data_IF_236180806019
#
_entry.id   IF_236180806019
#
_cell.length_a   1.000
_cell.length_b   1.000
_cell.length_c   1.000
_cell.angle_alpha   90.00
_cell.angle_beta   90.00
_cell.angle_gamma   90.00
#
_symmetry.space_group_name_H-M   'P 1'
#
loop_
_entity.id
_entity.type
_entity.pdbx_description
1 polymer ?
#
# COMPACT_ATOMS: atom_id res chain seq x y z
N UNK A 1 35.89 53.97 47.87
CA UNK A 1 36.56 53.57 46.79
C UNK A 1 37.72 52.72 47.07
N UNK A 2 37.58 51.29 47.47
CA UNK A 2 38.40 50.13 47.37
C UNK A 2 38.49 49.19 46.81
N UNK A 3 38.83 48.95 45.87
CA UNK A 3 38.47 47.80 45.22
C UNK A 3 38.65 46.51 45.26
N UNK A 4 38.24 45.68 45.51
CA UNK A 4 38.30 44.00 45.96
C UNK A 4 38.36 42.99 45.29
N UNK A 5 39.08 41.74 45.61
CA UNK A 5 40.34 41.90 44.75
C UNK A 5 39.37 39.66 44.60
N UNK A 6 39.30 39.62 43.15
CA UNK A 6 38.73 38.17 43.51
C UNK A 6 39.79 37.11 43.27
N UNK A 7 39.10 36.20 44.46
CA UNK A 7 39.09 34.86 44.79
C UNK A 7 39.18 33.80 43.52
N UNK A 8 40.41 32.84 43.05
CA UNK A 8 40.27 31.93 42.51
C UNK A 8 41.13 30.67 42.95
N UNK A 9 40.17 29.88 43.65
CA UNK A 9 40.21 28.37 44.36
C UNK A 9 40.88 27.45 43.28
N UNK A 10 41.50 26.54 43.20
CA UNK A 10 41.92 25.54 42.76
C UNK A 10 41.04 24.26 42.35
N UNK A 11 40.48 24.00 41.44
CA UNK A 11 39.40 22.94 41.36
C UNK A 11 40.43 21.59 41.69
N UNK A 12 39.95 20.39 42.68
CA UNK A 12 40.01 19.33 42.74
C UNK A 12 40.24 18.26 41.71
N UNK A 13 41.39 16.93 42.07
CA UNK A 13 41.72 16.31 40.70
C UNK A 13 41.45 15.15 41.88
N UNK A 14 40.53 14.45 41.80
CA UNK A 14 39.78 13.45 42.53
C UNK A 14 39.25 12.55 41.34
N UNK A 15 40.45 11.61 40.72
CA UNK A 15 40.50 10.31 39.80
C UNK A 15 41.22 9.44 39.98
N UNK A 16 40.92 8.26 40.02
CA UNK A 16 41.60 6.82 40.34
C UNK A 16 42.40 6.59 41.66
N UNK A 17 41.66 5.97 42.73
CA UNK A 17 42.35 5.58 43.79
C UNK A 17 42.05 3.63 44.30
N UNK A 18 40.86 3.42 43.48
CA UNK A 18 40.74 2.51 43.39
C UNK A 18 41.36 0.94 42.30
N UNK A 19 41.73 1.61 41.30
CA UNK A 19 42.19 0.71 40.02
C UNK A 19 43.85 0.28 40.76
N UNK A 20 44.43 1.93 41.25
CA UNK A 20 46.17 2.02 41.08
C UNK A 20 46.31 0.67 42.30
N UNK A 21 45.36 0.57 43.62
CA UNK A 21 45.51 -0.14 44.86
C UNK A 21 45.50 -1.17 44.46
N UNK A 22 44.57 -2.19 43.54
CA UNK A 22 44.13 -3.18 43.05
C UNK A 22 45.92 -3.71 42.41
N UNK A 23 46.04 -2.74 41.35
CA UNK A 23 47.06 -2.98 40.76
C UNK A 23 48.88 -3.09 41.48
N UNK A 24 48.72 -2.13 42.70
CA UNK A 24 50.22 -2.15 43.14
C UNK A 24 50.37 -3.73 44.54
N UNK A 25 49.01 -3.93 44.86
CA UNK A 25 49.09 -5.36 45.40
C UNK A 25 49.49 -6.46 44.91
N UNK A 26 48.95 -6.35 43.76
CA UNK A 26 49.49 -7.77 42.55
C UNK A 26 50.99 -7.59 41.83
N UNK A 27 51.40 -6.19 41.91
CA UNK A 27 52.78 -5.74 41.42
C UNK A 27 53.87 -6.15 42.65
N UNK A 28 53.62 -6.09 43.80
CA UNK A 28 53.95 -6.24 45.42
C UNK A 28 54.04 -7.83 45.64
N UNK A 29 52.91 -8.64 45.25
CA UNK A 29 52.60 -10.02 44.91
C UNK A 29 53.68 -10.50 44.15
N UNK A 30 53.65 -10.23 42.89
CA UNK A 30 54.39 -10.53 41.83
C UNK A 30 56.15 -10.50 42.48
N UNK A 31 56.64 -9.19 42.98
CA UNK A 31 57.51 -8.91 44.08
C UNK A 31 58.05 -10.36 44.62
N UNK A 32 57.52 -11.34 45.12
CA UNK A 32 57.87 -12.11 46.04
C UNK A 32 58.13 -13.64 45.50
N UNK A 33 57.68 -13.91 44.51
CA UNK A 33 57.39 -15.08 43.67
C UNK A 33 58.81 -15.35 42.76
N UNK A 34 59.59 -16.04 42.92
CA UNK A 34 60.58 -16.77 41.98
C UNK A 34 60.97 -16.02 40.50
N UNK A 35 61.23 -16.10 39.88
CA UNK A 35 61.78 -16.22 38.19
C UNK A 35 60.97 -16.79 37.53
N UNK A 36 61.27 -18.09 37.86
CA UNK A 36 60.31 -19.33 37.06
C UNK A 36 58.42 -18.97 37.47
N UNK A 37 58.19 -18.55 38.21
CA UNK A 37 56.76 -18.39 38.92
C UNK A 37 56.17 -17.08 38.30
N UNK A 38 57.06 -16.33 38.49
CA UNK A 38 56.67 -15.13 37.61
C UNK A 38 56.46 -15.36 35.85
N UNK A 39 57.02 -15.91 35.39
CA UNK A 39 57.24 -16.37 34.04
C UNK A 39 55.69 -17.27 33.47
N UNK A 40 55.64 -18.58 34.61
CA UNK A 40 54.28 -18.94 34.36
C UNK A 40 53.19 -18.44 34.62
N UNK A 41 53.10 -17.15 35.28
CA UNK A 41 51.87 -16.74 35.23
C UNK A 41 51.88 -15.40 34.40
N UNK A 42 52.68 -15.34 33.64
CA UNK A 42 52.65 -13.96 32.82
C UNK A 42 52.37 -15.14 31.47
N UNK A 43 52.73 -16.47 31.32
CA UNK A 43 52.13 -17.19 30.44
C UNK A 43 50.89 -17.63 30.42
N UNK A 44 50.37 -17.97 31.99
CA UNK A 44 48.99 -18.57 32.42
C UNK A 44 48.22 -16.93 31.59
N UNK A 45 48.92 -15.84 32.05
CA UNK A 45 47.56 -14.42 31.81
C UNK A 45 47.47 -14.58 30.25
N UNK A 46 49.03 -14.70 29.25
CA UNK A 46 48.44 -14.25 28.08
C UNK A 46 47.67 -15.42 27.47
N UNK A 47 47.53 -17.08 27.80
CA UNK A 47 46.79 -17.64 27.39
C UNK A 47 45.46 -17.32 28.18
N UNK A 48 44.96 -17.33 29.21
CA UNK A 48 43.56 -16.68 28.90
C UNK A 48 43.50 -15.55 28.72
N UNK A 49 44.45 -14.52 28.00
CA UNK A 49 43.37 -13.55 27.16
C UNK A 49 43.48 -13.81 26.01
N UNK A 50 44.25 -14.57 25.51
CA UNK A 50 44.28 -14.98 23.67
C UNK A 50 43.20 -15.91 24.29
N UNK A 51 42.50 -16.93 24.86
CA UNK A 51 41.46 -17.78 25.26
C UNK A 51 39.91 -16.86 25.24
N UNK A 52 40.05 -15.90 25.96
CA UNK A 52 39.18 -14.05 26.11
C UNK A 52 38.86 -13.75 25.09
N UNK A 53 39.98 -13.10 24.07
CA UNK A 53 40.23 -12.65 22.78
C UNK A 53 39.32 -13.55 21.63
N UNK A 54 39.49 -14.38 21.89
CA UNK A 54 38.88 -15.81 21.01
C UNK A 54 37.67 -16.19 20.80
N UNK A 55 37.59 -16.78 22.32
CA UNK A 55 35.85 -16.30 23.07
C UNK A 55 34.83 -15.05 22.26
N UNK A 56 35.59 -14.22 22.54
CA UNK A 56 34.83 -12.84 22.34
C UNK A 56 34.70 -12.58 20.89
N UNK A 57 35.68 -13.11 19.85
CA UNK A 57 35.38 -13.15 18.40
C UNK A 57 34.28 -14.24 18.12
N UNK A 58 34.49 -15.30 18.58
CA UNK A 58 33.68 -16.23 18.32
C UNK A 58 31.91 -15.59 18.72
N UNK A 59 31.87 -15.31 19.64
CA UNK A 59 30.80 -15.09 20.00
C UNK A 59 29.94 -14.05 19.28
N UNK A 60 30.91 -12.63 18.95
CA UNK A 60 30.84 -12.05 17.50
C UNK A 60 30.54 -12.13 16.31
N UNK A 61 31.00 -13.79 16.15
CA UNK A 61 30.87 -14.08 14.75
C UNK A 61 29.35 -14.72 14.37
N UNK A 62 29.08 -15.32 15.61
CA UNK A 62 28.03 -16.29 15.88
C UNK A 62 26.57 -15.05 15.80
N UNK A 63 26.97 -13.91 16.46
CA UNK A 63 25.67 -12.92 16.68
C UNK A 63 25.29 -12.03 14.70
N UNK A 64 26.83 -12.25 14.63
CA UNK A 64 26.45 -11.76 13.04
C UNK A 64 25.63 -12.00 12.37
N UNK A 65 26.83 -13.88 12.51
CA UNK A 65 25.45 -14.51 11.42
C UNK A 65 24.40 -14.63 11.88
N UNK A 66 24.04 -15.08 13.73
CA UNK A 66 22.51 -15.27 13.60
C UNK A 66 21.59 -13.72 12.99
N UNK A 67 22.80 -12.65 12.97
CA UNK A 67 21.35 -11.70 12.56
C UNK A 67 20.83 -11.59 11.39
N UNK A 68 22.56 -11.94 9.97
CA UNK A 68 22.00 -12.48 8.66
C UNK A 68 20.88 -13.39 9.01
N UNK A 69 20.52 -14.78 9.29
CA UNK A 69 19.68 -15.00 9.27
C UNK A 69 17.99 -14.66 9.69
N UNK A 70 18.44 -13.69 10.25
CA UNK A 70 16.91 -13.52 10.95
C UNK A 70 16.48 -12.38 9.68
N UNK A 71 17.35 -11.71 9.41
CA UNK A 71 17.08 -10.36 7.99
C UNK A 71 16.70 -11.37 6.84
N UNK A 72 17.07 -12.25 6.48
CA UNK A 72 17.16 -13.27 5.20
C UNK A 72 15.96 -13.73 5.61
N UNK A 73 15.55 -14.44 6.37
CA UNK A 73 14.72 -15.14 7.14
C UNK A 73 13.20 -14.33 7.28
N UNK A 74 13.37 -13.37 7.69
CA UNK A 74 12.80 -12.06 7.68
C UNK A 74 12.23 -12.00 6.26
N UNK A 75 12.85 -11.46 5.33
CA UNK A 75 12.86 -10.77 4.12
C UNK A 75 11.86 -12.02 3.29
N UNK A 76 12.46 -13.14 3.30
CA UNK A 76 11.90 -14.38 2.83
C UNK A 76 10.29 -14.12 3.85
N UNK A 77 10.29 -14.60 4.28
CA UNK A 77 8.49 -14.63 5.18
C UNK A 77 7.59 -13.01 4.84
N UNK A 78 8.40 -12.50 5.25
CA UNK A 78 7.24 -10.93 4.81
C UNK A 78 7.27 -10.84 3.23
N UNK A 79 8.11 -11.18 2.55
CA UNK A 79 7.63 -11.54 0.75
C UNK A 79 6.77 -12.81 0.55
N UNK A 80 6.91 -13.68 1.06
CA UNK A 80 5.83 -14.87 1.13
C UNK A 80 4.72 -14.64 1.80
N UNK A 81 4.49 -14.05 3.11
CA UNK A 81 3.23 -13.35 3.66
C UNK A 81 2.70 -12.74 2.48
N UNK A 82 3.37 -11.31 2.34
CA UNK A 82 3.09 -10.32 0.94
C UNK A 82 2.42 -10.89 -0.21
N UNK A 83 3.32 -12.16 -0.77
CA UNK A 83 2.94 -12.81 -2.23
C UNK A 83 1.07 -13.61 -1.66
N UNK A 84 1.34 -14.09 -0.61
CA UNK A 84 0.34 -15.12 -0.37
C UNK A 84 -1.23 -13.97 0.33
N UNK A 85 -0.94 -12.73 0.51
CA UNK A 85 -2.37 -11.99 1.45
C UNK A 85 -2.69 -10.77 -0.32
N UNK A 86 -1.82 -11.05 -1.44
CA UNK A 86 -2.16 -10.37 -2.42
C UNK A 86 -4.22 -10.55 -3.11
N UNK A 87 -4.84 -9.82 -2.68
CA UNK A 87 -6.23 -10.80 -3.28
C UNK A 87 -5.60 -10.46 -4.89
N UNK A 88 -6.09 -11.85 -4.92
CA UNK A 88 -6.23 -12.35 -6.71
C UNK A 88 -7.34 -11.42 -6.87
N UNK A 89 -7.50 -10.85 -8.05
CA UNK A 89 -8.46 -9.79 -8.98
C UNK A 89 -8.74 -11.08 -9.44
N UNK A 90 -9.76 -11.32 -9.45
CA UNK A 90 -10.26 -12.80 -10.47
C UNK A 90 -10.30 -13.03 -11.84
N UNK A 91 -9.65 -13.50 -12.58
CA UNK A 91 -9.72 -13.73 -13.81
C UNK A 91 -10.88 -13.54 -14.53
N UNK A 92 -11.80 -14.21 -13.78
CA UNK A 92 -13.05 -14.34 -14.06
C UNK A 92 -13.79 -12.32 -14.51
N UNK A 93 -12.33 -11.32 -14.18
CA UNK A 93 -13.49 -10.27 -14.48
C UNK A 93 -13.02 -9.64 -15.69
N UNK A 94 -12.12 -10.09 -16.37
CA UNK A 94 -11.43 -9.62 -17.88
C UNK A 94 -12.37 -9.93 -18.94
N UNK A 95 -12.88 -8.94 -19.41
CA UNK A 95 -13.56 -8.82 -20.82
C UNK A 95 -12.51 -9.19 -21.75
N UNK A 96 -11.58 -8.30 -21.98
CA UNK A 96 -10.96 -8.58 -23.48
C UNK A 96 -9.42 -8.32 -22.85
N UNK A 97 -8.61 -9.20 -23.54
CA UNK A 97 -6.81 -8.59 -23.30
C UNK A 97 -6.56 -7.68 -24.68
N UNK A 98 -7.43 -7.33 -25.85
CA UNK A 98 -7.14 -6.79 -26.72
C UNK A 98 -7.73 -5.53 -27.30
N UNK A 99 -8.29 -5.17 -26.53
CA UNK A 99 -9.73 -3.92 -26.84
C UNK A 99 -10.76 -4.79 -27.28
N UNK A 100 -11.46 -3.71 -27.14
CA UNK A 100 -13.12 -3.95 -27.91
C UNK A 100 -13.50 -2.83 -28.77
N UNK A 101 -14.50 -2.68 -29.44
CA UNK A 101 -15.38 -1.35 -29.69
C UNK A 101 -16.96 -1.75 -29.95
N UNK A 102 -17.43 -1.48 -29.22
CA UNK A 102 -19.15 -2.18 -28.89
C UNK A 102 -20.05 -0.90 -28.70
N UNK A 103 -20.85 -1.31 -29.59
CA UNK A 103 -22.02 -0.35 -29.16
C UNK A 103 -23.22 -0.56 -28.50
N UNK A 104 -23.53 0.35 -27.51
CA UNK A 104 -25.24 0.19 -26.72
C UNK A 104 -25.92 1.34 -26.88
N UNK A 105 -27.05 1.02 -27.21
CA UNK A 105 -28.42 1.43 -27.29
C UNK A 105 -29.00 2.19 -25.51
N UNK A 106 -28.65 3.31 -25.56
CA UNK A 106 -29.36 4.00 -24.01
C UNK A 106 -30.69 4.42 -24.11
N UNK A 107 -31.88 4.38 -23.89
CA UNK A 107 -33.00 5.07 -23.92
C UNK A 107 -33.48 5.40 -22.62
N UNK A 108 -33.52 6.39 -21.82
CA UNK A 108 -34.00 7.34 -20.61
C UNK A 108 -35.51 7.87 -20.58
N UNK A 109 -36.74 7.75 -19.97
CA UNK A 109 -37.58 7.62 -19.80
C UNK A 109 -37.96 8.22 -18.83
N UNK A 110 -38.46 9.60 -18.10
CA UNK A 110 -38.57 9.89 -16.82
C UNK A 110 -40.29 10.96 -16.97
N UNK A 111 -41.31 9.81 -16.07
CA UNK A 111 -42.51 10.56 -16.11
C UNK A 111 -43.11 10.48 -17.29
N UNK A 112 -42.74 9.45 -18.40
CA UNK A 112 -43.48 9.56 -19.69
C UNK A 112 -42.65 10.46 -20.50
N UNK A 113 -41.45 11.16 -20.71
CA UNK A 113 -41.06 12.10 -21.24
C UNK A 113 -39.64 11.65 -21.47
N UNK A 114 -39.33 11.25 -22.72
CA UNK A 114 -37.73 10.73 -23.39
C UNK A 114 -36.37 11.86 -22.91
N UNK A 115 -35.63 11.31 -22.20
CA UNK A 115 -34.73 11.94 -21.92
C UNK A 115 -33.25 12.47 -23.33
N UNK A 116 -33.33 12.98 -23.24
CA UNK A 116 -32.17 13.08 -25.03
C UNK A 116 -30.64 12.79 -24.24
N UNK A 117 -29.89 11.93 -25.13
CA UNK A 117 -28.64 11.83 -24.29
C UNK A 117 -27.81 12.62 -25.32
N UNK A 118 -26.87 13.63 -24.83
CA UNK A 118 -25.94 14.71 -25.87
C UNK A 118 -25.40 13.71 -26.05
N UNK A 119 -24.48 14.17 -28.08
CA UNK A 119 -23.44 13.69 -28.12
C UNK A 119 -22.20 14.36 -27.46
N UNK A 120 -20.93 13.89 -28.05
CA UNK A 120 -19.43 14.59 -27.34
C UNK A 120 -19.61 14.35 -25.54
N UNK A 121 -20.26 13.54 -25.39
CA UNK A 121 -20.08 12.77 -24.00
C UNK A 121 -18.78 12.34 -23.42
N UNK A 122 -17.91 12.14 -23.02
CA UNK A 122 -16.60 11.56 -23.27
C UNK A 122 -15.67 12.25 -23.78
N UNK A 123 -15.60 13.33 -24.92
CA UNK A 123 -14.83 13.92 -25.81
C UNK A 123 -14.29 14.96 -25.19
N UNK A 124 -12.81 14.93 -25.20
CA UNK A 124 -12.28 16.57 -24.54
C UNK A 124 -11.08 16.50 -25.61
N UNK A 125 -9.75 16.93 -25.06
CA UNK A 125 -8.36 17.29 -25.62
C UNK A 125 -8.20 15.60 -26.39
N UNK A 126 -8.71 14.56 -25.52
CA UNK A 126 -8.65 12.88 -26.04
C UNK A 126 -10.27 12.09 -25.75
N UNK A 127 -10.60 11.68 -26.52
CA UNK A 127 -11.56 10.67 -26.15
C UNK A 127 -11.13 9.99 -25.39
N UNK A 128 -11.96 9.63 -24.16
CA UNK A 128 -12.08 8.85 -23.23
C UNK A 128 -12.73 7.37 -23.69
N UNK A 129 -12.68 6.35 -23.91
CA UNK A 129 -12.64 5.13 -24.10
C UNK A 129 -14.38 5.02 -24.17
N UNK A 130 -14.70 5.19 -23.19
CA UNK A 130 -16.81 4.69 -23.17
C UNK A 130 -17.08 6.41 -23.60
N UNK A 131 -17.72 6.64 -24.74
CA UNK A 131 -17.85 8.12 -25.35
C UNK A 131 -19.13 7.95 -26.13
N UNK A 132 -19.72 9.23 -26.60
CA UNK A 132 -20.89 9.48 -27.74
C UNK A 132 -20.52 10.12 -28.50
N UNK A 133 -20.76 10.06 -29.83
CA UNK A 133 -20.28 10.60 -30.67
C UNK A 133 -21.49 11.97 -31.31
N UNK A 134 -22.57 11.68 -31.18
CA UNK A 134 -23.61 12.37 -31.95
C UNK A 134 -25.10 12.01 -30.46
N UNK A 135 -25.85 12.90 -30.92
CA UNK A 135 -27.05 12.62 -30.15
C UNK A 135 -27.59 11.98 -30.12
N UNK A 136 -27.49 10.78 -30.64
CA UNK A 136 -28.41 9.25 -31.20
C UNK A 136 -28.45 8.61 -30.01
N UNK A 137 -28.43 8.81 -28.94
CA UNK A 137 -28.25 7.55 -28.31
C UNK A 137 -27.35 6.61 -27.99
N UNK A 138 -26.13 6.07 -28.69
CA UNK A 138 -25.31 5.52 -28.75
C UNK A 138 -24.33 5.45 -28.09
N UNK A 139 -23.76 4.32 -27.24
CA UNK A 139 -22.64 4.64 -26.11
C UNK A 139 -21.47 3.90 -26.86
N UNK A 140 -20.63 4.65 -26.50
CA UNK A 140 -19.13 3.69 -27.54
C UNK A 140 -18.34 3.54 -26.76
N UNK A 141 -17.70 1.81 -26.65
CA UNK A 141 -17.02 1.29 -25.91
C UNK A 141 -16.14 1.46 -26.86
N UNK A 142 -14.52 2.02 -26.69
CA UNK A 142 -13.53 1.70 -27.58
C UNK A 142 -12.26 1.55 -27.20
N UNK A 143 -11.88 0.41 -27.01
CA UNK A 143 -10.27 0.57 -25.96
C UNK A 143 -9.38 -0.43 -26.70
N UNK A 144 -8.17 0.11 -26.72
CA UNK A 144 -6.87 -0.63 -27.35
C UNK A 144 -6.52 -1.78 -27.02
N UNK A 145 -6.95 -2.33 -25.59
CA UNK A 145 -5.80 -3.22 -24.83
C UNK A 145 -6.91 -3.65 -23.64
N UNK A 146 -6.56 -4.34 -22.41
CA UNK A 146 -6.99 -4.89 -21.24
C UNK A 146 -8.32 -4.26 -21.12
N UNK A 147 -9.85 -4.91 -21.23
CA UNK A 147 -10.95 -4.81 -20.77
C UNK A 147 -11.32 -5.34 -19.41
N UNK A 148 -11.80 -4.76 -18.80
CA UNK A 148 -12.08 -5.31 -17.09
C UNK A 148 -13.74 -4.86 -17.12
N UNK A 149 -14.66 -5.63 -16.48
CA UNK A 149 -16.01 -5.64 -16.22
C UNK A 149 -16.13 -4.27 -15.64
N UNK A 150 -15.42 -3.71 -14.74
CA UNK A 150 -15.56 -2.29 -14.18
C UNK A 150 -15.37 -1.02 -15.13
N UNK A 151 -14.79 -1.36 -16.26
CA UNK A 151 -14.64 -0.20 -17.42
C UNK A 151 -15.62 -0.29 -18.31
N UNK A 152 -16.84 -0.91 -18.30
CA UNK A 152 -17.86 -0.63 -19.18
C UNK A 152 -18.85 -0.82 -18.39
N UNK A 153 -19.07 -0.71 -17.49
CA UNK A 153 -20.41 -0.55 -16.31
C UNK A 153 -21.32 1.09 -16.60
N UNK A 154 -22.17 0.55 -16.65
CA UNK A 154 -23.27 1.90 -17.45
C UNK A 154 -23.35 2.82 -16.18
N UNK A 155 -22.79 2.76 -15.17
CA UNK A 155 -22.10 3.50 -14.34
C UNK A 155 -21.32 4.86 -14.50
N UNK A 156 -20.39 3.62 -15.54
CA UNK A 156 -19.28 4.61 -15.27
C UNK A 156 -19.27 5.28 -16.74
N UNK A 157 -20.34 5.06 -17.57
CA UNK A 157 -20.60 6.08 -18.88
C UNK A 157 -21.73 7.63 -18.49
N UNK A 158 -22.31 7.00 -16.87
CA UNK A 158 -23.00 8.25 -16.46
C UNK A 158 -21.87 9.02 -15.44
N UNK A 159 -20.80 8.24 -14.90
CA UNK A 159 -19.31 9.18 -14.09
C UNK A 159 -19.14 10.36 -15.28
N UNK A 160 -19.09 9.44 -16.33
CA UNK A 160 -18.41 10.79 -17.54
C UNK A 160 -19.47 11.57 -17.77
N UNK A 161 -20.69 11.52 -18.23
CA UNK A 161 -21.63 12.43 -18.45
C UNK A 161 -22.00 13.68 -17.35
N UNK A 162 -21.35 12.92 -15.67
CA UNK A 162 -21.73 13.95 -15.08
C UNK A 162 -23.00 13.77 -14.44
N UNK A 163 -23.96 12.64 -14.40
CA UNK A 163 -25.21 12.88 -14.04
C UNK A 163 -25.50 11.37 -13.26
N UNK A 164 -26.29 11.52 -12.28
CA UNK A 164 -26.39 10.60 -11.13
C UNK A 164 -27.44 9.16 -11.96
N UNK A 165 -26.65 8.07 -11.75
CA UNK A 165 -27.51 7.02 -11.69
C UNK A 165 -26.97 5.83 -10.82
N UNK A 166 -28.09 5.50 -10.13
CA UNK A 166 -28.03 4.14 -9.60
C UNK A 166 -29.05 3.25 -9.15
N UNK A 167 -29.08 2.03 -8.51
CA UNK A 167 -30.33 1.19 -8.24
C UNK A 167 -31.61 2.08 -7.88
N UNK A 168 -31.26 3.53 -7.23
CA UNK A 168 -32.32 4.11 -6.62
C UNK A 168 -32.55 5.78 -6.98
N UNK A 169 -32.20 5.89 -7.80
CA UNK A 169 -32.22 7.34 -8.83
C UNK A 169 -31.81 7.53 -10.34
N UNK A 170 -32.38 8.13 -11.07
CA UNK A 170 -31.62 8.71 -12.14
C UNK A 170 -31.71 10.16 -12.26
N UNK A 171 -30.78 10.58 -12.54
CA UNK A 171 -31.17 12.25 -12.24
C UNK A 171 -31.06 12.73 -10.67
N UNK A 172 -32.40 13.73 -10.80
CA UNK A 172 -32.60 13.93 -10.00
C UNK A 172 -33.75 13.10 -8.90
N UNK A 173 -34.61 12.47 -9.63
CA UNK A 173 -35.82 11.48 -9.46
C UNK A 173 -34.76 10.12 -8.69
N UNK A 174 -35.70 9.81 -7.70
CA UNK A 174 -35.51 8.77 -6.98
C UNK A 174 -36.49 7.71 -6.61
N UNK A 175 -36.40 6.71 -6.33
CA UNK A 175 -37.46 5.45 -5.84
C UNK A 175 -38.22 6.16 -4.57
N UNK A 176 -39.82 6.73 -4.60
CA UNK A 176 -40.04 6.66 -3.36
C UNK A 176 -41.77 7.24 -3.80
N UNK A 177 -42.31 7.90 -3.08
CA UNK A 177 -43.97 8.25 -3.47
C UNK A 177 -43.85 9.14 -4.72
N UNK A 178 -43.03 9.95 -5.43
CA UNK A 178 -43.16 10.19 -6.60
C UNK A 178 -43.18 9.58 -8.03
N UNK A 179 -42.44 8.26 -7.54
CA UNK A 179 -42.40 7.15 -8.60
C UNK A 179 -41.34 5.76 -8.35
N UNK A 180 -41.14 5.17 -9.16
CA UNK A 180 -39.92 4.01 -9.19
C UNK A 180 -39.69 3.50 -10.02
N UNK A 181 -38.24 3.54 -10.14
CA UNK A 181 -37.23 3.66 -11.30
C UNK A 181 -36.95 1.88 -11.27
N UNK A 182 -37.06 1.45 -12.91
CA UNK A 182 -37.05 0.53 -13.48
C UNK A 182 -36.01 0.52 -14.57
N UNK A 183 -35.07 -0.46 -14.79
CA UNK A 183 -34.59 -1.04 -15.57
C UNK A 183 -34.66 -2.00 -16.98
N UNK A 184 -34.35 -2.06 -18.02
CA UNK A 184 -34.18 -3.21 -18.95
C UNK A 184 -33.23 -3.26 -19.93
N UNK A 185 -32.76 -4.47 -20.03
CA UNK A 185 -31.99 -4.57 -20.77
C UNK A 185 -32.33 -5.94 -21.87
N UNK A 186 -32.38 -5.84 -23.16
CA UNK A 186 -33.09 -6.01 -24.18
C UNK A 186 -34.45 -6.68 -23.99
N UNK A 187 -35.11 -5.19 -23.69
CA UNK A 187 -36.72 -6.00 -23.49
C UNK A 187 -37.50 -6.49 -21.95
N UNK A 188 -36.29 -7.17 -21.27
CA UNK A 188 -36.09 -8.08 -20.13
C UNK A 188 -35.74 -6.97 -18.87
N UNK A 189 -36.44 -7.36 -17.74
CA UNK A 189 -35.84 -6.64 -16.49
C UNK A 189 -35.01 -6.55 -16.24
N UNK A 190 -34.11 -5.85 -15.70
CA UNK A 190 -32.55 -6.00 -15.04
C UNK A 190 -32.56 -5.10 -13.74
N UNK A 191 -31.55 -5.97 -12.91
CA UNK A 191 -31.81 -5.35 -11.16
C UNK A 191 -30.42 -4.71 -11.05
N UNK A 192 -29.52 -4.69 -12.07
CA UNK A 192 -28.02 -4.44 -11.80
C UNK A 192 -28.00 -2.77 -11.92
N UNK A 193 -28.28 -2.45 -12.83
CA UNK A 193 -28.57 -0.44 -12.29
C UNK A 193 -27.18 -0.39 -13.49
N UNK A 194 -26.70 0.49 -12.02
CA UNK A 194 -25.12 1.32 -12.41
C UNK A 194 -23.91 0.60 -12.78
N UNK A 195 -24.09 -0.74 -11.94
CA UNK A 195 -23.75 -2.43 -12.32
C UNK A 195 -23.47 -3.12 -13.15
N UNK A 196 -24.37 -3.16 -14.34
CA UNK A 196 -24.79 -3.48 -15.18
C UNK A 196 -23.73 -3.68 -16.06
N UNK A 197 -22.81 -4.76 -16.35
CA UNK A 197 -22.07 -4.88 -17.72
C UNK A 197 -22.24 -4.67 -18.81
N UNK A 198 -22.33 -3.40 -19.56
CA UNK A 198 -22.67 -3.72 -20.90
C UNK A 198 -22.06 -4.55 -21.52
N UNK A 199 -22.75 -4.95 -22.66
CA UNK A 199 -22.69 -5.67 -24.00
C UNK A 199 -22.95 -4.67 -25.35
N UNK A 200 -21.62 -5.40 -26.10
CA UNK A 200 -21.84 -4.99 -27.60
C UNK A 200 -23.70 -5.61 -27.99
N UNK A 201 -24.35 -4.55 -28.55
CA UNK A 201 -25.35 -4.16 -29.38
C UNK A 201 -27.06 -4.21 -28.06
N UNK A 202 -26.27 -4.39 -26.80
CA UNK A 202 -27.03 -3.92 -25.63
C UNK A 202 -28.14 -2.55 -26.52
N UNK A 203 -29.27 -3.03 -25.64
CA UNK A 203 -30.60 -1.85 -25.45
C UNK A 203 -31.18 -1.66 -23.83
N UNK A 204 -30.88 -0.91 -23.98
CA UNK A 204 -30.94 -0.73 -22.35
C UNK A 204 -31.68 1.01 -21.96
N UNK A 205 -32.99 0.20 -21.32
CA UNK A 205 -33.98 1.21 -20.89
C UNK A 205 -34.05 1.62 -19.86
N UNK A 206 -33.97 2.83 -19.39
CA UNK A 206 -34.19 3.46 -17.94
C UNK A 206 -35.44 4.18 -17.88
N UNK A 207 -36.45 3.54 -16.86
CA UNK A 207 -38.02 4.00 -16.89
C UNK A 207 -38.04 4.53 -15.23
N UNK A 208 -38.13 5.99 -15.13
CA UNK A 208 -38.72 6.55 -13.62
C UNK A 208 -40.34 6.84 -14.33
N UNK A 209 -41.60 6.20 -13.49
CA UNK A 209 -42.69 5.87 -13.67
C UNK A 209 -43.41 6.42 -12.47
N UNK A 210 -44.73 7.28 -12.36
CA UNK A 210 -45.56 6.95 -10.84
C UNK A 210 -46.25 6.11 -10.52
N UNK A 211 -46.18 5.43 -9.27
CA UNK A 211 -46.62 4.52 -9.21
C UNK A 211 -48.18 4.66 -9.24
#
# INVERSE_FOLDING_TARGET
>A
MRKEEVSNEPKDRTVSRRTTTHNYRKDAEMEQLSKKERRLLRKQRKQEEQKRKRRKQKIKKTLHIGLLVLIIGGGIFGLGWFLLTRPSTPESEIISKEGIHWHTDLTIKILGRYQGIPGKIGIGITELPVHTHEADSVIHMEFSGLVREDDIRLGRFFEIWGKKFNRDCIFDKCNGPEGRLKMFVNQEPNYQFENHIMRDRDKIEIIFEQQ
#
